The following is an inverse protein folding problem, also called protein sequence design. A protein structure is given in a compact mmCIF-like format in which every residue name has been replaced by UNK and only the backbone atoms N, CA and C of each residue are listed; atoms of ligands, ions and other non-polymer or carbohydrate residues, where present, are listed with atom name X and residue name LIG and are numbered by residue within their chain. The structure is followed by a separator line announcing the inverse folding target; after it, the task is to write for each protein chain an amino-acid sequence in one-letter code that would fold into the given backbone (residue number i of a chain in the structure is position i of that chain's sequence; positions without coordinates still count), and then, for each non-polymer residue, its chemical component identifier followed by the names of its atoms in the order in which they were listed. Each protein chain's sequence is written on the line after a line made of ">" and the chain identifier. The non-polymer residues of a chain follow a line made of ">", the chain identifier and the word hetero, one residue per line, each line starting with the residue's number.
data_IF_407232937847
#
_entry.id   IF_407232937847
#
_cell.length_a   1.000
_cell.length_b   1.000
_cell.length_c   1.000
_cell.angle_alpha   90.00
_cell.angle_beta   90.00
_cell.angle_gamma   90.00
#
_symmetry.space_group_name_H-M   'P 1'
#
loop_
_entity.id
_entity.type
_entity.pdbx_description
1 polymer ?
#
# COMPACT_ATOMS: atom_id res chain seq x y z
N UNK A 1 18.30 -1.44 3.05
CA UNK A 1 17.09 -1.26 2.29
C UNK A 1 15.81 -2.03 2.60
N UNK A 2 15.98 -3.62 2.52
CA UNK A 2 15.21 -5.06 2.83
C UNK A 2 14.71 -4.49 4.97
N UNK A 3 15.68 -4.44 5.73
CA UNK A 3 15.50 -4.48 7.02
C UNK A 3 14.21 -3.45 7.49
N UNK A 4 14.74 -2.12 6.51
CA UNK A 4 13.31 -0.99 6.63
C UNK A 4 12.25 -1.29 6.30
N UNK A 5 11.76 -1.93 5.05
CA UNK A 5 10.51 -2.31 4.49
C UNK A 5 10.07 -3.29 5.81
N UNK A 6 11.01 -4.17 6.20
CA UNK A 6 9.56 -5.04 7.24
C UNK A 6 9.70 -4.27 8.46
N UNK A 7 10.75 -3.15 8.61
CA UNK A 7 10.36 -2.79 10.10
C UNK A 7 9.54 -2.01 10.17
N UNK A 8 9.12 -1.16 8.69
CA UNK A 8 7.77 -0.32 8.40
C UNK A 8 6.48 -1.34 8.52
N UNK A 9 6.74 -2.81 7.66
CA UNK A 9 5.57 -3.78 7.72
C UNK A 9 5.03 -3.94 9.34
N UNK A 10 6.13 -4.30 10.02
CA UNK A 10 5.85 -4.73 11.48
C UNK A 10 5.24 -3.41 11.82
N UNK A 11 5.83 -2.34 11.97
CA UNK A 11 4.97 -0.77 12.19
C UNK A 11 3.64 -0.94 12.34
N UNK A 12 3.62 -0.77 10.62
CA UNK A 12 2.13 -0.82 9.91
C UNK A 12 0.73 -1.99 10.86
N UNK A 13 1.52 -3.09 10.49
CA UNK A 13 0.94 -4.48 11.40
C UNK A 13 -0.13 -3.68 12.30
N UNK A 14 1.26 -3.20 13.31
CA UNK A 14 1.15 -3.64 15.21
C UNK A 14 0.15 -2.54 15.39
N UNK A 15 -0.11 -0.79 14.24
CA UNK A 15 -1.19 0.24 14.35
C UNK A 15 -2.80 -0.27 14.07
N UNK A 16 -2.40 -1.58 13.03
CA UNK A 16 -3.88 -1.71 12.42
C UNK A 16 -4.36 -2.79 13.41
N UNK A 17 -3.68 -3.59 13.78
CA UNK A 17 -3.93 -4.63 15.32
C UNK A 17 -5.04 -4.01 16.21
N UNK A 18 -4.54 -2.48 16.62
CA UNK A 18 -5.63 -2.03 17.47
C UNK A 18 -6.82 -0.71 16.53
N UNK A 19 -6.05 -0.24 16.07
CA UNK A 19 -7.00 0.53 15.33
C UNK A 19 -8.47 0.85 15.20
N UNK A 20 -9.49 1.46 15.29
CA UNK A 20 -11.22 1.65 14.72
C UNK A 20 -10.86 1.68 13.24
N UNK A 21 -11.24 0.67 11.99
CA UNK A 21 -11.27 0.59 10.73
C UNK A 21 -12.15 1.73 10.56
N UNK A 22 -13.36 1.99 10.77
CA UNK A 22 -14.44 2.66 10.50
C UNK A 22 -14.30 4.22 10.94
N UNK A 23 -12.97 4.54 12.06
CA UNK A 23 -13.09 5.83 12.29
C UNK A 23 -12.37 6.64 10.58
N UNK A 24 -13.02 7.65 10.63
CA UNK A 24 -12.68 8.56 9.37
C UNK A 24 -12.24 9.44 9.50
N UNK A 25 -11.37 9.94 8.48
CA UNK A 25 -10.31 11.44 8.10
C UNK A 25 -10.92 11.99 6.96
N UNK A 26 -10.65 13.48 6.73
CA UNK A 26 -10.87 14.28 6.18
C UNK A 26 -9.42 14.14 5.68
N UNK A 27 -9.31 14.18 3.74
CA UNK A 27 -8.39 14.45 3.28
C UNK A 27 -7.90 15.30 3.04
N UNK A 28 -6.94 15.56 2.24
CA UNK A 28 -6.07 17.29 2.58
C UNK A 28 -6.82 17.26 1.14
N UNK A 29 -6.89 18.85 1.47
CA UNK A 29 -7.40 19.52 -0.26
C UNK A 29 -5.79 19.33 -1.65
N UNK A 30 -6.60 18.36 -2.08
CA UNK A 30 -5.99 18.67 -3.68
C UNK A 30 -6.89 18.54 -4.80
N UNK A 31 -6.41 18.42 -6.12
CA UNK A 31 -7.04 18.72 -7.29
C UNK A 31 -7.56 17.25 -7.64
N UNK A 32 -6.85 16.11 -7.03
CA UNK A 32 -7.38 14.63 -7.44
C UNK A 32 -8.22 14.31 -6.48
N UNK A 33 -8.73 14.88 -5.49
CA UNK A 33 -9.55 14.68 -4.94
C UNK A 33 -11.09 15.60 -4.45
N UNK A 34 -11.91 14.76 -4.17
CA UNK A 34 -13.46 15.58 -4.10
C UNK A 34 -13.27 16.40 -2.99
N UNK A 35 -14.05 17.48 -3.05
CA UNK A 35 -13.98 18.49 -2.09
C UNK A 35 -14.95 17.33 -0.79
N UNK A 36 -14.27 17.91 0.37
CA UNK A 36 -14.67 17.16 1.94
C UNK A 36 -14.50 15.93 1.32
N UNK A 37 -13.80 14.99 0.68
CA UNK A 37 -13.58 13.66 0.59
C UNK A 37 -13.09 13.05 2.04
N UNK A 38 -13.73 12.15 2.59
CA UNK A 38 -13.28 11.47 3.74
C UNK A 38 -12.63 9.76 3.60
N UNK A 39 -11.67 9.34 3.99
CA UNK A 39 -11.63 8.03 4.03
C UNK A 39 -11.70 7.50 4.98
N UNK A 40 -12.24 5.64 5.55
CA UNK A 40 -11.67 5.16 6.88
C UNK A 40 -10.14 4.24 6.67
N UNK A 41 -9.79 4.58 7.88
CA UNK A 41 -8.76 3.72 8.54
C UNK A 41 -8.53 2.17 7.17
N UNK A 42 -9.82 1.93 6.90
CA UNK A 42 -10.03 0.72 6.70
C UNK A 42 -9.94 0.75 4.70
N UNK A 43 -10.12 1.96 4.25
CA UNK A 43 -9.87 2.30 3.11
C UNK A 43 -8.54 2.51 2.71
N UNK A 44 -7.45 3.26 3.78
CA UNK A 44 -6.47 3.64 3.50
C UNK A 44 -5.58 2.08 3.57
N UNK A 45 -6.17 1.07 4.33
CA UNK A 45 -5.11 0.10 4.32
C UNK A 45 -5.18 -0.48 3.31
N UNK A 46 -6.48 -0.72 2.77
CA UNK A 46 -6.79 -1.53 1.90
C UNK A 46 -6.13 -1.22 0.33
N UNK A 47 -6.28 0.36 0.11
CA UNK A 47 -5.29 1.23 -0.80
C UNK A 47 -3.84 0.99 -1.08
N UNK A 48 -3.77 1.24 0.60
CA UNK A 48 -2.32 0.77 0.54
C UNK A 48 -1.34 -0.42 0.06
N UNK A 49 -2.40 -1.91 0.44
CA UNK A 49 -1.68 -2.62 0.10
C UNK A 49 -2.74 -2.86 -1.72
N UNK A 50 -3.33 -2.50 -1.99
CA UNK A 50 -3.38 -2.63 -3.48
C UNK A 50 -2.23 -2.40 -4.12
N UNK A 51 -1.37 -1.10 -3.74
CA UNK A 51 -0.25 0.08 -4.56
C UNK A 51 0.82 -0.77 -4.53
N UNK A 52 1.15 -1.95 -3.47
CA UNK A 52 2.64 -2.24 -3.02
C UNK A 52 1.86 -3.73 -3.85
N UNK A 53 0.97 -4.36 -3.88
CA UNK A 53 0.54 -5.29 -4.81
C UNK A 53 0.92 -5.12 -6.48
N UNK A 54 0.36 -3.93 -6.73
CA UNK A 54 0.56 -3.65 -7.78
C UNK A 54 2.18 -2.99 -8.43
N UNK A 55 3.10 -2.06 -6.82
CA UNK A 55 4.08 -2.12 -7.47
C UNK A 55 4.96 -3.15 -7.62
N UNK A 56 4.93 -4.68 -6.36
CA UNK A 56 5.31 -5.76 -6.24
C UNK A 56 5.32 -6.48 -7.77
N UNK A 57 4.17 -6.76 -8.66
CA UNK A 57 3.86 -7.10 -10.20
C UNK A 57 5.04 -6.18 -10.95
N UNK A 58 5.00 -4.94 -10.98
CA UNK A 58 6.24 -4.23 -12.17
C UNK A 58 7.05 -4.26 -11.63
N UNK A 59 7.89 -4.46 -10.22
CA UNK A 59 8.96 -5.05 -10.18
C UNK A 59 9.57 -6.68 -10.22
N UNK A 60 8.36 -7.56 -10.57
CA UNK A 60 8.69 -8.68 -11.07
C UNK A 60 8.79 -8.89 -12.58
N UNK A 61 8.29 -8.03 -13.56
CA UNK A 61 8.62 -8.16 -14.19
C UNK A 61 9.63 -7.34 -14.85
N UNK A 62 10.10 -6.55 -14.15
CA UNK A 62 11.80 -6.05 -14.48
C UNK A 62 12.58 -6.98 -14.10
N UNK A 63 12.33 -7.88 -12.72
CA UNK A 63 13.23 -8.61 -12.95
C UNK A 63 13.00 -9.84 -13.59
N UNK A 64 11.98 -10.10 -13.89
CA UNK A 64 12.20 -11.07 -15.87
C UNK A 64 13.02 -10.40 -16.55
N UNK A 65 12.79 -9.43 -17.11
CA UNK A 65 13.51 -8.73 -18.00
C UNK A 65 15.08 -9.17 -17.97
N UNK A 66 15.42 -8.59 -16.70
CA UNK A 66 17.04 -9.25 -16.21
C UNK A 66 17.28 -10.12 -16.37
N UNK A 67 16.36 -11.03 -15.74
CA UNK A 67 16.97 -12.45 -15.36
C UNK A 67 16.61 -13.90 -16.39
N UNK A 68 15.45 -13.15 -17.19
CA UNK A 68 15.52 -14.21 -18.59
C UNK A 68 14.36 -15.12 -17.92
N UNK A 69 13.85 -15.41 -16.75
CA UNK A 69 13.25 -16.70 -15.63
C UNK A 69 12.06 -16.22 -15.87
N UNK A 70 10.52 -16.39 -16.31
CA UNK A 70 9.15 -16.23 -15.98
C UNK A 70 8.57 -17.03 -14.63
N UNK A 71 8.00 -15.82 -14.22
CA UNK A 71 7.03 -16.37 -12.60
C UNK A 71 6.37 -17.38 -13.53
N UNK A 72 5.71 -16.66 -14.46
CA UNK A 72 4.16 -17.61 -15.02
C UNK A 72 4.66 -17.69 -16.61
N UNK A 73 5.52 -19.09 -16.60
CA UNK A 73 5.73 -19.50 -18.17
C UNK A 73 5.98 -20.99 -18.21
#
# INVERSE_FOLDING_TARGET
>A
MRARLRAVGARTQAQLETADLDLTHELPVAPWFEEGARWSVRHVALHILAEISQHAGHADIIREAIDGQHTMG
#
